data_IF_645897567224
#
_entry.id   IF_645897567224
#
_cell.length_a   1.000
_cell.length_b   1.000
_cell.length_c   1.000
_cell.angle_alpha   90.00
_cell.angle_beta   90.00
_cell.angle_gamma   90.00
#
_symmetry.space_group_name_H-M   'P 1'
#
loop_
_entity.id
_entity.type
_entity.pdbx_description
1 polymer ?
#
# COMPACT_ATOMS: atom_id res chain seq x y z
N UNK A 1 10.47 -3.73 0.23
CA UNK A 1 12.01 -2.31 0.24
C UNK A 1 10.95 -1.64 1.07
N UNK A 2 11.76 -0.62 1.38
CA UNK A 2 11.16 0.79 2.00
C UNK A 2 11.37 1.86 0.93
N UNK A 3 11.88 1.42 -0.16
CA UNK A 3 12.79 2.53 -0.80
C UNK A 3 11.24 2.88 -2.08
N UNK A 4 10.82 4.08 -1.68
CA UNK A 4 10.12 4.78 -3.07
C UNK A 4 9.84 4.30 -4.06
N UNK A 5 10.97 4.04 -4.81
CA UNK A 5 11.65 4.03 -6.26
C UNK A 5 11.03 2.37 -6.50
N UNK A 6 11.03 1.47 -5.72
CA UNK A 6 11.08 0.00 -5.83
C UNK A 6 9.60 -0.30 -5.52
N UNK A 7 8.74 0.61 -4.69
CA UNK A 7 7.45 0.55 -4.32
C UNK A 7 6.36 1.04 -5.02
N UNK A 8 5.98 2.51 -4.66
CA UNK A 8 5.02 3.76 -5.02
C UNK A 8 5.12 3.90 -6.60
N UNK A 9 6.83 3.95 -6.75
CA UNK A 9 7.56 4.88 -7.92
C UNK A 9 7.23 3.45 -8.86
N UNK A 10 7.23 2.15 -8.63
CA UNK A 10 6.57 1.57 -9.42
C UNK A 10 5.03 1.13 -9.78
N UNK A 11 4.38 0.94 -8.97
CA UNK A 11 2.92 1.26 -8.95
C UNK A 11 2.60 1.82 -9.85
N UNK A 12 3.00 3.83 -9.57
CA UNK A 12 2.31 4.77 -10.01
C UNK A 12 2.71 4.42 -11.67
N UNK A 13 3.64 4.06 -12.13
CA UNK A 13 4.41 3.59 -13.26
C UNK A 13 4.24 2.88 -14.34
N UNK A 14 3.11 1.58 -13.53
CA UNK A 14 2.41 0.97 -13.97
C UNK A 14 1.29 1.36 -14.81
N UNK A 15 0.50 2.10 -13.68
CA UNK A 15 -0.80 2.69 -13.80
C UNK A 15 -1.12 4.06 -14.37
N UNK A 16 0.00 4.14 -15.15
CA UNK A 16 0.08 5.54 -15.88
C UNK A 16 -0.07 4.63 -17.14
N UNK A 17 0.81 3.93 -17.36
CA UNK A 17 0.22 2.83 -18.44
C UNK A 17 -0.36 2.09 -19.16
N UNK A 18 -1.51 1.53 -17.58
CA UNK A 18 -1.97 0.37 -18.51
C UNK A 18 -3.58 0.95 -17.01
N UNK A 19 -3.81 2.04 -16.37
CA UNK A 19 -4.82 2.68 -15.56
C UNK A 19 -6.09 2.86 -16.12
N UNK A 20 -6.38 2.63 -17.73
CA UNK A 20 -7.32 2.10 -18.26
C UNK A 20 -7.52 1.02 -18.35
N UNK A 21 -6.96 -0.98 -17.43
CA UNK A 21 -7.12 -1.90 -17.82
C UNK A 21 -7.32 -1.81 -16.02
N UNK A 22 -6.59 -1.24 -15.29
CA UNK A 22 -6.05 -1.60 -13.85
C UNK A 22 -6.54 -0.55 -12.95
N UNK A 23 -6.60 -0.47 -11.49
CA UNK A 23 -7.25 0.65 -10.46
C UNK A 23 -6.75 0.05 -9.15
N UNK A 24 -5.67 0.74 -8.52
CA UNK A 24 -5.23 0.43 -7.41
C UNK A 24 -6.51 0.57 -6.46
N UNK A 25 -6.51 -0.65 -5.18
CA UNK A 25 -7.59 -0.86 -4.62
C UNK A 25 -6.99 -0.70 -2.95
N UNK A 26 -7.52 0.27 -2.40
CA UNK A 26 -7.49 0.47 -0.82
C UNK A 26 -7.33 -0.57 0.34
N UNK A 27 -5.51 -0.80 0.62
CA UNK A 27 -5.40 -1.81 1.33
C UNK A 27 -5.38 -1.32 2.40
N UNK A 28 -5.22 0.17 2.78
CA UNK A 28 -5.39 1.28 3.96
C UNK A 28 -6.60 0.32 4.77
N UNK A 29 -7.88 0.51 4.18
CA UNK A 29 -9.29 0.16 4.03
C UNK A 29 -9.69 -1.11 4.49
N UNK A 30 -9.05 -1.96 3.97
CA UNK A 30 -8.40 -3.61 4.46
C UNK A 30 -7.95 -3.38 5.64
N UNK A 31 -6.59 -3.31 5.77
CA UNK A 31 -6.18 -3.45 7.10
C UNK A 31 -6.68 -2.83 8.66
N UNK A 32 -7.79 -1.61 8.05
CA UNK A 32 -8.56 -1.16 9.18
C UNK A 32 -9.85 -2.10 9.66
N UNK A 33 -10.41 -2.43 8.44
CA UNK A 33 -11.27 -3.72 8.54
C UNK A 33 -10.70 -4.89 9.29
N UNK A 34 -9.78 -5.21 8.95
CA UNK A 34 -8.79 -6.36 9.80
C UNK A 34 -8.35 -6.27 10.80
N UNK A 35 -7.67 -5.06 11.01
CA UNK A 35 -7.28 -5.41 12.61
C UNK A 35 -7.77 -4.40 13.63
N UNK A 36 -8.65 -3.58 12.88
CA UNK A 36 -9.45 -2.37 13.61
C UNK A 36 -8.71 -0.92 13.90
N UNK A 37 -9.21 0.19 14.22
CA UNK A 37 -8.89 1.23 14.75
C UNK A 37 -7.30 1.34 16.00
N UNK A 38 -7.45 0.66 16.76
CA UNK A 38 -7.17 0.83 18.15
C UNK A 38 -6.07 0.28 17.97
N UNK A 39 -5.37 -0.26 17.06
CA UNK A 39 -4.06 -0.63 16.85
C UNK A 39 -2.99 -0.63 16.16
N UNK A 40 -2.10 -0.71 16.12
CA UNK A 40 -0.25 -0.34 14.97
C UNK A 40 -1.21 -0.41 13.76
N UNK A 41 -0.89 0.64 12.98
CA UNK A 41 -1.08 1.46 11.80
C UNK A 41 -0.18 1.49 10.80
N UNK A 42 -0.02 1.16 9.67
CA UNK A 42 0.97 1.20 8.70
C UNK A 42 1.30 2.37 8.07
N UNK A 43 2.34 2.37 7.47
CA UNK A 43 2.40 4.14 6.81
C UNK A 43 1.75 4.11 5.42
N UNK A 44 0.70 5.32 4.96
CA UNK A 44 0.60 5.52 3.88
C UNK A 44 0.34 6.69 3.17
N UNK A 45 0.72 7.05 1.75
CA UNK A 45 0.61 8.46 1.45
C UNK A 45 -0.35 8.85 0.57
N UNK A 46 -1.32 7.36 0.19
CA UNK A 46 -2.14 7.82 -1.39
C UNK A 46 -3.28 6.57 -0.60
N UNK A 47 -3.56 6.60 0.80
CA UNK A 47 -4.76 6.13 1.64
C UNK A 47 -4.78 4.66 0.54
N UNK A 48 -4.34 4.25 -0.02
CA UNK A 48 -4.39 2.87 -1.02
C UNK A 48 -3.12 1.55 -0.80
N UNK A 49 -2.09 2.54 -0.86
CA UNK A 49 -1.16 1.57 -0.95
C UNK A 49 -0.88 1.40 1.05
N UNK A 50 0.05 0.41 1.34
CA UNK A 50 0.51 0.29 2.83
C UNK A 50 2.52 -0.24 2.60
N UNK A 51 2.74 0.94 3.62
CA UNK A 51 4.33 0.29 4.57
C UNK A 51 4.38 -0.01 5.79
N UNK A 52 4.98 -1.12 5.74
CA UNK A 52 5.43 -1.70 6.97
C UNK A 52 6.19 -1.56 7.74
N UNK A 53 6.77 -0.74 8.86
CA UNK A 53 7.61 -0.36 9.15
C UNK A 53 7.90 -0.96 10.68
N UNK A 54 9.56 -1.27 11.23
CA UNK A 54 9.79 -1.79 12.11
C UNK A 54 9.18 -0.81 13.91
N UNK A 55 8.84 0.36 13.60
CA UNK A 55 8.46 1.17 14.50
C UNK A 55 6.85 1.61 13.87
N UNK A 56 6.76 1.11 13.40
CA UNK A 56 4.82 1.50 13.20
C UNK A 56 3.91 0.32 13.66
N UNK A 57 4.78 -0.96 12.80
CA UNK A 57 3.58 -2.09 12.59
C UNK A 57 4.68 -3.10 13.53
N UNK A 58 5.98 -2.80 14.14
CA UNK A 58 6.69 -4.25 15.20
C UNK A 58 6.87 -5.05 14.06
N UNK A 59 6.94 -4.98 12.74
CA UNK A 59 7.70 -6.28 11.90
C UNK A 59 9.10 -5.71 11.15
N UNK A 60 8.98 -6.34 10.29
CA UNK A 60 10.45 -6.02 9.20
C UNK A 60 9.71 -4.87 8.22
N UNK A 61 10.44 -4.17 7.63
CA UNK A 61 9.81 -3.51 6.56
C UNK A 61 8.86 -3.82 5.18
N UNK A 62 8.01 -3.85 4.75
CA UNK A 62 7.72 -4.46 4.05
C UNK A 62 6.58 -3.67 2.99
N UNK A 63 6.27 -3.56 1.84
CA UNK A 63 5.70 -2.68 1.10
C UNK A 63 4.37 -3.20 0.57
N UNK A 64 3.00 -2.78 0.28
CA UNK A 64 2.36 -4.12 -0.17
C UNK A 64 0.95 -3.06 -0.80
N UNK A 65 0.68 -3.31 -2.17
CA UNK A 65 -0.24 -3.36 -3.17
C UNK A 65 -1.04 -3.88 -3.56
N UNK A 66 -2.04 -3.58 -3.70
CA UNK A 66 -3.37 -4.60 -4.20
C UNK A 66 -3.79 -3.99 -5.46
N UNK A 67 -3.48 -4.18 -6.88
CA UNK A 67 -4.27 -3.96 -8.19
C UNK A 67 -5.54 -5.09 -8.58
N UNK A 68 -6.74 -4.02 -8.92
CA UNK A 68 -7.79 -4.33 -9.56
C UNK A 68 -8.14 -4.39 -11.11
N UNK A 69 -8.03 -5.74 -11.79
CA UNK A 69 -8.76 -5.40 -12.97
C UNK A 69 -9.81 -4.38 -12.82
N UNK A 70 -9.78 -3.36 -13.89
CA UNK A 70 -11.15 -2.42 -14.10
C UNK A 70 -12.46 -3.28 -14.85
#
# INVERSE_FOLDING_TARGET
SLLPDENEGQVYSFLENEGDKFQLLSAGEVWQDTFGFDTLNPWSSDDCSITLTPAATRTDGFFFAVLGRA
#
